data_IF_177852821376
#
_entry.id   IF_177852821376
#
_cell.length_a   1.000
_cell.length_b   1.000
_cell.length_c   1.000
_cell.angle_alpha   90.00
_cell.angle_beta   90.00
_cell.angle_gamma   90.00
#
_symmetry.space_group_name_H-M   'P 1'
#
loop_
_entity.id
_entity.type
_entity.pdbx_description
1 polymer ?
#
# COMPACT_ATOMS: atom_id res chain seq x y z
N UNK A 1 10.32 -23.19 -18.03
CA UNK A 1 9.56 -23.19 -16.53
C UNK A 1 8.74 -22.13 -16.32
N UNK A 2 7.78 -22.51 -15.98
CA UNK A 2 7.10 -21.10 -15.20
C UNK A 2 7.44 -20.82 -14.33
N UNK A 3 8.08 -19.42 -14.18
CA UNK A 3 8.15 -18.43 -13.15
C UNK A 3 7.50 -18.59 -12.16
N UNK A 4 8.23 -19.02 -11.09
CA UNK A 4 6.59 -18.80 -9.69
C UNK A 4 6.84 -17.31 -9.12
N UNK A 5 5.66 -17.21 -9.74
CA UNK A 5 4.64 -15.39 -9.62
C UNK A 5 4.61 -15.46 -7.62
N UNK A 6 4.98 -16.52 -7.08
CA UNK A 6 4.26 -16.11 -5.17
C UNK A 6 5.66 -16.53 -4.69
N UNK A 7 5.56 -15.59 -3.61
CA UNK A 7 7.03 -15.96 -2.95
C UNK A 7 7.01 -17.50 -2.43
N UNK A 8 7.89 -17.99 -1.58
CA UNK A 8 7.55 -19.46 -0.53
C UNK A 8 7.33 -18.64 0.71
N UNK A 9 6.86 -20.06 1.15
CA UNK A 9 6.98 -19.55 2.36
C UNK A 9 7.92 -18.88 3.56
N UNK A 10 8.79 -19.70 3.17
CA UNK A 10 10.23 -19.43 3.71
C UNK A 10 10.66 -17.62 3.59
N UNK A 11 10.77 -17.35 2.37
CA UNK A 11 10.93 -16.29 2.05
C UNK A 11 10.01 -15.28 1.90
N UNK A 12 8.73 -15.66 2.02
CA UNK A 12 7.73 -14.82 3.07
C UNK A 12 7.86 -14.42 5.14
N UNK A 13 8.22 -15.08 5.61
CA UNK A 13 8.70 -15.80 6.75
C UNK A 13 10.07 -14.76 6.86
N UNK A 14 11.02 -14.89 5.98
CA UNK A 14 12.14 -13.77 6.10
C UNK A 14 12.14 -12.54 5.66
N UNK A 15 11.13 -12.61 5.03
CA UNK A 15 10.99 -10.68 4.40
C UNK A 15 9.95 -10.22 5.90
N UNK A 16 9.04 -10.76 6.10
CA UNK A 16 8.16 -10.59 7.68
C UNK A 16 9.14 -10.77 9.17
N UNK A 17 10.25 -10.90 8.53
CA UNK A 17 11.45 -11.04 10.12
C UNK A 17 12.21 -9.51 10.16
N UNK A 18 12.53 -9.58 8.53
CA UNK A 18 13.55 -8.55 8.44
C UNK A 18 12.56 -7.00 8.53
N UNK A 19 11.53 -6.93 7.92
CA UNK A 19 10.43 -6.06 8.40
C UNK A 19 10.38 -5.42 9.70
N UNK A 20 10.32 -6.55 10.76
CA UNK A 20 10.11 -6.62 12.36
C UNK A 20 11.50 -6.07 12.72
N UNK A 21 12.55 -6.71 12.25
CA UNK A 21 14.06 -5.91 12.72
C UNK A 21 14.40 -4.64 11.97
N UNK A 22 13.55 -4.41 10.87
CA UNK A 22 13.76 -2.63 11.01
C UNK A 22 13.21 -1.63 11.28
N UNK A 23 11.96 -2.28 11.94
CA UNK A 23 10.78 -1.29 12.98
C UNK A 23 11.90 -1.16 14.02
N UNK A 24 12.25 -2.64 14.39
CA UNK A 24 13.20 -2.27 15.93
C UNK A 24 14.06 -1.67 15.92
N UNK A 25 15.05 -1.66 14.63
CA UNK A 25 16.17 -0.43 14.48
C UNK A 25 15.60 0.86 14.16
N UNK A 26 14.60 1.45 13.54
CA UNK A 26 13.92 2.52 13.79
C UNK A 26 13.39 3.01 14.87
N UNK A 27 12.95 2.26 15.84
CA UNK A 27 12.65 2.54 17.14
C UNK A 27 13.71 2.94 18.42
N UNK A 28 14.86 1.94 17.64
CA UNK A 28 16.05 2.45 18.49
C UNK A 28 16.80 3.99 17.80
N UNK A 29 17.10 4.23 16.38
CA UNK A 29 17.01 5.55 15.89
C UNK A 29 16.22 6.34 16.38
N UNK A 30 15.14 6.32 16.46
CA UNK A 30 14.38 7.15 17.29
C UNK A 30 14.58 7.83 18.43
N UNK A 31 15.76 6.98 19.26
CA UNK A 31 15.56 7.26 21.00
C UNK A 31 15.13 6.34 21.68
N UNK A 32 12.96 5.31 21.15
CA UNK A 32 12.49 4.93 21.93
C UNK A 32 13.68 3.65 22.62
N UNK A 33 14.10 3.04 21.85
CA UNK A 33 14.48 1.86 22.51
C UNK A 33 14.02 0.37 21.89
N UNK A 34 14.59 -0.20 22.61
CA UNK A 34 13.56 -1.84 22.53
C UNK A 34 12.40 -2.07 22.84
N UNK A 35 11.96 -1.08 23.71
CA UNK A 35 10.46 -0.55 24.21
C UNK A 35 9.40 -0.53 23.99
N UNK A 36 9.46 0.27 22.65
CA UNK A 36 8.20 0.61 21.56
C UNK A 36 6.84 -0.66 22.09
N UNK A 37 6.04 0.03 21.97
CA UNK A 37 4.53 -0.87 21.36
C UNK A 37 3.94 -1.23 19.99
N UNK A 38 4.62 -2.40 19.77
CA UNK A 38 3.80 -3.10 18.64
C UNK A 38 2.43 -3.64 18.25
N UNK A 39 1.99 -3.44 17.56
CA UNK A 39 0.41 -4.09 17.00
C UNK A 39 0.99 -5.29 16.06
N UNK A 40 1.17 -5.97 15.82
CA UNK A 40 1.00 -6.81 14.77
C UNK A 40 0.06 -7.19 14.43
N UNK A 41 -1.50 -7.09 14.78
CA UNK A 41 -2.78 -7.34 13.95
C UNK A 41 -2.81 -5.80 13.14
N UNK A 42 -2.32 -4.72 13.81
CA UNK A 42 -2.88 -3.40 13.07
C UNK A 42 -1.97 -3.09 12.29
N UNK A 43 -1.79 -1.52 11.38
CA UNK A 43 -0.77 -1.29 10.35
C UNK A 43 0.12 -0.43 11.17
N UNK A 44 0.39 -0.37 12.47
CA UNK A 44 1.41 0.36 13.49
C UNK A 44 2.42 -0.68 14.22
N UNK A 45 3.41 -0.40 13.22
CA UNK A 45 4.86 -0.90 13.50
C UNK A 45 5.77 -0.32 14.91
N UNK A 46 5.28 1.03 14.87
CA UNK A 46 5.37 1.30 16.29
C UNK A 46 5.18 2.87 16.92
N UNK A 47 5.09 2.58 18.05
CA UNK A 47 4.04 3.31 18.88
C UNK A 47 5.37 4.44 19.85
N UNK A 48 5.48 5.62 20.31
CA UNK A 48 6.53 6.46 20.83
C UNK A 48 5.58 6.64 22.02
N UNK A 49 6.21 7.20 23.26
CA UNK A 49 5.81 7.71 24.60
C UNK A 49 4.78 8.82 24.17
N UNK A 50 4.65 9.20 23.16
CA UNK A 50 3.50 10.13 22.91
C UNK A 50 2.61 9.94 22.28
N UNK A 51 2.18 8.62 22.02
CA UNK A 51 1.38 8.31 21.33
C UNK A 51 1.04 7.91 20.04
N UNK A 52 2.18 8.24 19.34
CA UNK A 52 2.45 8.98 17.66
C UNK A 52 2.56 7.72 17.32
N UNK A 53 1.91 7.04 16.00
CA UNK A 53 1.91 5.43 15.30
C UNK A 53 2.41 5.80 14.01
N UNK A 54 3.77 4.89 13.60
CA UNK A 54 4.54 5.06 12.91
C UNK A 54 3.91 3.36 11.88
N UNK A 55 3.98 3.26 10.84
CA UNK A 55 4.22 2.26 9.69
C UNK A 55 5.41 2.57 9.12
N UNK A 56 6.64 1.66 9.17
CA UNK A 56 7.78 0.92 8.98
C UNK A 56 7.80 0.16 7.71
N UNK A 57 7.56 1.11 6.33
CA UNK A 57 7.95 0.39 4.96
C UNK A 57 9.67 0.17 4.66
N UNK A 58 9.61 -0.98 4.65
CA UNK A 58 10.82 -1.60 4.20
C UNK A 58 10.61 -2.26 2.78
N UNK A 59 11.80 -2.52 2.16
CA UNK A 59 11.98 -4.27 1.31
C UNK A 59 12.50 -3.31 -0.02
N UNK A 60 12.74 -3.90 -1.16
CA UNK A 60 13.76 -3.34 -2.39
C UNK A 60 12.79 -2.90 -3.12
N UNK A 61 11.61 -3.25 -3.51
CA UNK A 61 10.91 -2.81 -4.88
C UNK A 61 9.52 -2.27 -4.63
N UNK A 62 8.79 -3.11 -4.43
CA UNK A 62 7.28 -2.46 -4.28
C UNK A 62 6.92 -3.28 -2.49
N UNK A 63 6.06 -2.24 -1.95
CA UNK A 63 5.24 -2.84 -1.06
C UNK A 63 3.70 -3.38 -1.34
N UNK A 64 3.41 -4.26 -0.39
CA UNK A 64 2.03 -4.84 -0.58
C UNK A 64 1.47 -4.09 0.33
N UNK A 65 0.33 -2.64 -0.30
CA UNK A 65 -0.23 -2.26 1.00
C UNK A 65 -1.02 -3.04 1.85
N UNK A 66 -1.97 -3.29 1.03
CA UNK A 66 -2.92 -5.09 0.92
C UNK A 66 -3.10 -6.10 0.29
N UNK A 67 -3.19 -7.01 1.35
CA UNK A 67 -4.10 -8.30 0.38
C UNK A 67 -5.21 -8.92 1.15
N UNK A 68 -5.98 -8.20 0.33
CA UNK A 68 -7.95 -8.29 1.02
C UNK A 68 -8.54 -9.73 0.28
N UNK A 69 -9.42 -10.36 1.09
CA UNK A 69 -10.30 -11.19 0.63
C UNK A 69 -11.72 -10.55 0.75
N UNK A 70 -12.77 -11.50 0.78
CA UNK A 70 -14.22 -10.76 0.47
C UNK A 70 -14.96 -10.22 1.62
N UNK A 71 -14.36 -10.79 2.89
CA UNK A 71 -14.61 -10.88 4.08
C UNK A 71 -14.53 -9.07 5.02
N UNK A 72 -13.25 -9.04 4.40
CA UNK A 72 -12.58 -7.98 4.49
C UNK A 72 -13.58 -6.29 3.79
N UNK A 73 -14.21 -6.55 2.92
CA UNK A 73 -14.94 -5.37 2.60
C UNK A 73 -16.88 -5.78 2.60
N UNK A 74 -16.84 -7.02 3.42
CA UNK A 74 -18.08 -6.98 3.86
C UNK A 74 -17.67 -6.47 5.72
N UNK A 75 -16.99 -6.48 6.28
CA UNK A 75 -17.18 -6.54 7.46
C UNK A 75 -16.47 -4.94 7.67
N UNK A 76 -15.40 -4.50 7.02
CA UNK A 76 -15.13 -2.91 7.36
C UNK A 76 -15.77 -2.15 7.14
N UNK A 77 -16.62 -1.75 8.17
CA UNK A 77 -17.22 -0.32 8.29
C UNK A 77 -16.82 1.23 7.47
N UNK A 78 -15.38 1.16 7.42
CA UNK A 78 -14.59 1.90 6.95
C UNK A 78 -14.55 2.03 5.14
N UNK A 79 -14.47 0.76 4.91
CA UNK A 79 -14.69 0.65 3.86
C UNK A 79 -16.38 0.63 2.69
N UNK A 80 -17.25 0.56 3.60
CA UNK A 80 -18.75 0.63 3.06
C UNK A 80 -19.15 1.94 3.24
N UNK A 81 -18.62 2.88 4.14
CA UNK A 81 -18.45 4.34 4.00
C UNK A 81 -17.78 5.11 3.00
N UNK A 82 -17.33 4.44 2.38
CA UNK A 82 -16.60 5.00 1.18
C UNK A 82 -17.33 4.88 -0.24
N UNK A 83 -18.31 5.88 -0.43
CA UNK A 83 -19.57 5.93 -1.53
C UNK A 83 -19.00 4.84 -2.29
N UNK A 84 -19.89 3.75 -2.34
CA UNK A 84 -19.94 2.30 -3.16
C UNK A 84 -18.38 1.16 -3.75
N UNK A 85 -17.49 1.98 -2.90
CA UNK A 85 -16.18 1.11 -2.91
C UNK A 85 -16.08 -0.22 -2.52
N UNK A 86 -16.80 -0.22 -1.82
CA UNK A 86 -16.66 -1.62 -1.32
C UNK A 86 -17.63 -2.23 -2.18
N UNK A 87 -18.68 -2.03 -2.62
CA UNK A 87 -19.21 -2.84 -3.39
C UNK A 87 -18.47 -3.42 -4.84
N UNK A 88 -17.80 -2.05 -5.69
CA UNK A 88 -16.82 -2.72 -6.65
C UNK A 88 -15.69 -3.62 -6.14
N UNK A 89 -15.22 -3.19 -5.37
CA UNK A 89 -14.09 -4.74 -4.93
C UNK A 89 -14.98 -6.12 -4.92
N UNK A 90 -15.86 -5.97 -4.45
CA UNK A 90 -16.52 -7.41 -4.27
C UNK A 90 -17.64 -7.42 -5.41
N UNK A 91 -17.71 -6.74 -6.17
CA UNK A 91 -17.82 -7.30 -7.92
C UNK A 91 -16.65 -8.05 -8.77
N UNK A 92 -15.79 -6.76 -8.58
CA UNK A 92 -14.03 -7.54 -8.69
C UNK A 92 -14.21 -9.35 -8.54
N UNK A 93 -14.21 -9.20 -7.10
CA UNK A 93 -14.00 -10.73 -6.33
C UNK A 93 -14.89 -11.51 -6.83
N UNK A 94 -16.39 -11.20 -6.97
CA UNK A 94 -17.49 -12.04 -7.71
C UNK A 94 -17.32 -12.14 -9.37
N UNK A 95 -16.45 -11.25 -9.98
CA UNK A 95 -15.55 -11.66 -11.67
C UNK A 95 -15.26 -13.23 -11.37
N UNK A 96 -14.61 -13.59 -10.77
CA UNK A 96 -14.02 -14.92 -10.69
C UNK A 96 -15.13 -16.06 -9.90
N UNK A 97 -15.12 -17.37 -10.16
CA UNK A 97 -15.75 -18.36 -9.57
C UNK A 97 -15.45 -18.43 -8.75
N UNK A 98 -16.34 -19.70 -7.45
CA UNK A 98 -15.64 -19.98 -6.26
C UNK A 98 -14.46 -20.94 -6.21
N UNK A 99 -14.71 -21.52 -7.19
CA UNK A 99 -13.25 -22.63 -7.57
C UNK A 99 -12.74 -22.23 -8.28
N UNK A 100 -11.05 -22.06 -7.91
CA UNK A 100 -10.25 -21.85 -8.73
C UNK A 100 -9.95 -23.49 -9.83
N UNK A 101 -10.33 -24.70 -9.48
CA UNK A 101 -10.21 -25.19 -11.03
C UNK A 101 -11.09 -24.73 -12.49
N UNK A 102 -12.19 -24.06 -11.67
CA UNK A 102 -13.38 -23.19 -12.90
C UNK A 102 -12.23 -22.56 -13.57
N UNK A 103 -12.02 -21.65 -12.86
CA UNK A 103 -11.32 -20.42 -13.32
C UNK A 103 -9.98 -20.65 -14.20
N UNK A 104 -9.59 -21.92 -13.95
CA UNK A 104 -8.22 -22.24 -14.69
C UNK A 104 -8.64 -22.95 -16.12
N UNK A 105 -9.78 -23.57 -16.36
CA UNK A 105 -10.77 -24.39 -17.28
C UNK A 105 -11.04 -22.97 -18.34
N UNK A 106 -11.29 -21.89 -17.96
CA UNK A 106 -11.65 -20.88 -18.92
C UNK A 106 -11.32 -18.85 -18.11
N UNK A 107 -10.04 -19.17 -18.08
CA UNK A 107 -9.48 -17.86 -17.53
C UNK A 107 -9.92 -16.72 -18.25
N UNK A 108 -9.96 -16.75 -19.70
CA UNK A 108 -10.48 -15.02 -20.50
C UNK A 108 -11.67 -15.19 -20.29
N UNK A 109 -12.74 -15.99 -19.93
CA UNK A 109 -14.26 -15.48 -19.78
C UNK A 109 -14.17 -14.82 -18.02
N UNK A 110 -13.57 -15.47 -17.30
CA UNK A 110 -13.50 -14.50 -15.82
C UNK A 110 -12.59 -13.62 -15.80
N UNK A 111 -11.59 -12.98 -17.04
CA UNK A 111 -11.02 -11.48 -16.95
C UNK A 111 -11.65 -10.74 -17.62
N UNK A 112 -12.78 -11.00 -18.95
CA UNK A 112 -13.18 -10.36 -19.40
C UNK A 112 -14.40 -9.63 -18.75
N UNK A 113 -15.19 -10.76 -17.60
CA UNK A 113 -15.75 -10.26 -16.77
C UNK A 113 -15.25 -8.95 -15.63
N UNK A 114 -14.42 -9.18 -15.20
CA UNK A 114 -13.49 -8.62 -14.65
C UNK A 114 -13.31 -6.94 -15.04
N UNK A 115 -13.29 -7.05 -15.89
CA UNK A 115 -13.15 -5.29 -16.66
C UNK A 115 -13.84 -4.50 -16.49
N UNK A 116 -15.15 -4.44 -16.77
CA UNK A 116 -15.95 -3.84 -15.85
C UNK A 116 -16.16 -3.19 -14.60
N UNK A 117 -16.03 -4.35 -13.88
CA UNK A 117 -15.77 -3.63 -12.49
C UNK A 117 -14.62 -3.00 -12.40
N UNK A 118 -13.10 -3.18 -12.78
CA UNK A 118 -12.01 -2.79 -13.09
C UNK A 118 -12.01 -1.06 -13.30
N UNK A 119 -12.99 -0.89 -14.26
CA UNK A 119 -13.05 0.42 -15.35
C UNK A 119 -14.01 1.40 -14.35
N UNK A 120 -14.95 0.90 -13.27
CA UNK A 120 -15.56 1.29 -12.46
C UNK A 120 -14.87 1.66 -11.15
N UNK A 121 -14.38 1.07 -10.98
CA UNK A 121 -13.21 1.55 -9.83
C UNK A 121 -11.97 2.52 -10.13
N UNK A 122 -11.96 2.30 -11.14
CA UNK A 122 -11.03 3.31 -11.74
C UNK A 122 -11.54 5.08 -12.09
N UNK A 123 -12.89 4.66 -12.63
CA UNK A 123 -13.30 6.22 -12.40
C UNK A 123 -14.09 6.54 -11.31
N UNK A 124 -14.25 5.91 -10.22
CA UNK A 124 -14.40 6.28 -8.80
C UNK A 124 -12.85 6.96 -8.30
N UNK A 125 -11.80 6.43 -8.56
CA UNK A 125 -10.37 6.99 -8.17
C UNK A 125 -9.93 8.08 -8.83
N UNK A 126 -10.62 8.14 -9.71
CA UNK A 126 -10.02 9.53 -10.38
C UNK A 126 -10.74 11.03 -10.19
N UNK A 127 -11.65 10.48 -8.96
CA UNK A 127 -12.48 12.00 -8.10
C UNK A 127 -11.67 11.68 -6.68
N UNK A 128 -10.56 12.92 -6.49
CA UNK A 128 -9.75 13.10 -5.81
C UNK A 128 -9.97 13.15 -3.83
N UNK A 129 -11.23 13.64 -3.91
CA UNK A 129 -12.13 13.31 -2.24
C UNK A 129 -11.77 11.57 -1.98
N UNK A 130 -12.31 10.62 -3.13
CA UNK A 130 -12.68 9.46 -2.95
C UNK A 130 -11.28 9.22 -2.91
N UNK A 131 -10.19 9.22 -3.61
CA UNK A 131 -8.68 8.68 -3.72
C UNK A 131 -7.88 9.17 -2.74
N UNK A 132 -8.30 10.53 -2.05
CA UNK A 132 -7.74 10.62 -1.11
C UNK A 132 -8.37 10.02 0.65
N UNK A 133 -9.52 9.31 0.55
CA UNK A 133 -10.03 8.44 1.74
C UNK A 133 -9.63 7.40 1.11
N UNK A 134 -9.31 6.47 0.15
CA UNK A 134 -8.54 5.54 0.00
C UNK A 134 -7.50 5.51 -0.04
N UNK A 135 -6.14 6.55 0.01
CA UNK A 135 -5.21 6.38 0.44
C UNK A 135 -4.82 6.33 1.63
N UNK A 136 -5.62 7.25 2.67
CA UNK A 136 -5.69 7.38 3.58
C UNK A 136 -6.02 6.07 4.69
N UNK A 137 -7.07 5.18 4.23
CA UNK A 137 -7.68 3.86 4.72
C UNK A 137 -6.62 3.15 4.22
N UNK A 138 -6.12 2.86 3.01
CA UNK A 138 -5.15 1.91 2.78
C UNK A 138 -3.67 1.77 2.76
N UNK A 139 -3.36 3.43 3.61
CA UNK A 139 -1.78 3.19 3.97
C UNK A 139 -2.33 3.57 5.28
N UNK A 140 -2.81 4.03 6.26
CA UNK A 140 -2.95 4.81 7.16
C UNK A 140 -4.09 4.11 8.16
N UNK A 141 -4.95 3.25 7.71
CA UNK A 141 -5.94 2.72 8.95
C UNK A 141 -6.95 4.14 8.67
N UNK A 142 -7.23 5.39 8.08
CA UNK A 142 -7.90 6.24 8.30
C UNK A 142 -7.47 6.86 9.88
N UNK A 143 -6.01 7.30 9.47
CA UNK A 143 -5.48 8.46 10.69
C UNK A 143 -5.23 7.49 11.93
N UNK A 144 -5.44 5.75 11.93
CA UNK A 144 -4.99 4.90 13.23
C UNK A 144 -3.32 5.25 12.89
N UNK A 145 -2.74 5.40 12.14
CA UNK A 145 -1.60 5.63 11.79
C UNK A 145 -0.69 6.64 11.43
N UNK A 146 -0.19 7.77 12.40
CA UNK A 146 0.07 8.82 12.19
C UNK A 146 1.35 9.09 11.27
N UNK A 147 2.17 8.53 11.47
CA UNK A 147 3.62 8.51 10.53
C UNK A 147 3.80 7.19 9.19
N UNK A 148 4.24 7.76 8.27
CA UNK A 148 5.04 6.49 7.43
C UNK A 148 6.36 6.36 7.29
N UNK A 149 7.33 5.65 8.02
CA UNK A 149 8.59 5.59 8.06
C UNK A 149 8.62 4.71 6.68
N UNK A 150 10.10 5.52 5.78
CA UNK A 150 10.47 4.77 4.78
C UNK A 150 12.18 4.64 5.11
N UNK A 151 12.77 3.26 4.81
CA UNK A 151 13.63 3.05 5.40
C UNK A 151 14.51 2.64 3.57
N UNK A 152 15.81 4.11 3.42
CA UNK A 152 16.43 4.04 2.32
C UNK A 152 18.04 3.63 2.59
N UNK A 153 18.61 2.31 2.28
CA UNK A 153 19.48 2.09 2.78
C UNK A 153 19.71 1.96 4.46
N UNK A 154 20.93 2.85 4.88
CA UNK A 154 20.78 2.73 6.06
C UNK A 154 19.83 4.05 6.87
N UNK A 155 19.31 4.68 6.04
CA UNK A 155 18.31 6.13 6.76
C UNK A 155 16.94 5.40 6.54
N UNK A 156 16.11 6.48 7.13
CA UNK A 156 15.11 6.52 7.93
C UNK A 156 14.27 7.95 7.47
N UNK A 157 13.40 7.75 6.16
CA UNK A 157 13.22 8.77 5.76
C UNK A 157 11.30 9.24 6.71
N UNK A 158 11.06 9.97 7.24
CA UNK A 158 9.56 10.44 8.21
C UNK A 158 9.27 11.36 8.14
N UNK A 159 7.66 10.71 7.26
CA UNK A 159 6.56 11.76 6.50
C UNK A 159 5.69 11.80 7.65
N UNK A 160 4.54 12.82 7.87
CA UNK A 160 3.93 13.02 8.34
C UNK A 160 2.53 12.40 7.36
N UNK A 161 1.42 11.83 8.04
CA UNK A 161 0.30 10.52 7.10
C UNK A 161 -0.40 11.67 6.25
N UNK A 162 -0.75 13.09 6.34
CA UNK A 162 -1.46 14.05 6.18
C UNK A 162 -0.88 14.74 5.04
N UNK A 163 0.15 14.64 5.26
CA UNK A 163 0.88 15.14 4.09
C UNK A 163 1.50 14.14 2.92
N UNK A 164 1.70 12.80 3.11
CA UNK A 164 1.81 11.90 2.66
C UNK A 164 0.30 11.79 1.40
N UNK A 165 -0.59 11.58 2.22
CA UNK A 165 -2.43 11.21 1.84
C UNK A 165 -2.41 12.62 0.95
N UNK A 166 -2.12 13.63 0.66
CA UNK A 166 -2.27 15.25 0.37
C UNK A 166 -1.13 14.83 -0.91
N UNK A 167 0.10 14.56 -0.83
CA UNK A 167 0.90 14.18 -2.06
C UNK A 167 0.32 13.38 -3.00
N UNK A 168 0.22 12.47 -2.55
CA UNK A 168 -0.27 11.22 -3.11
C UNK A 168 -1.69 12.13 -4.10
N UNK A 169 -2.44 12.08 -3.74
CA UNK A 169 -3.73 12.58 -4.31
C UNK A 169 -3.42 13.64 -5.13
N UNK A 170 -2.75 14.82 -5.18
CA UNK A 170 -2.47 15.94 -5.89
C UNK A 170 -1.72 15.34 -6.70
N UNK A 171 -0.61 14.72 -6.73
CA UNK A 171 0.14 13.85 -7.88
C UNK A 171 -0.08 12.65 -8.72
N UNK A 172 -1.00 12.00 -8.35
CA UNK A 172 -1.44 10.51 -9.15
C UNK A 172 -2.22 10.94 -10.15
N UNK A 173 -2.29 10.47 -10.98
CA UNK A 173 -3.04 10.31 -12.55
C UNK A 173 -3.53 8.03 -11.96
N UNK A 174 -5.14 8.52 -12.24
CA UNK A 174 -5.66 6.90 -12.28
C UNK A 174 -5.84 6.77 -13.51
N UNK A 175 -5.46 5.46 -13.98
CA UNK A 175 -6.33 5.00 -15.42
C UNK A 175 -6.09 3.35 -14.95
N UNK A 176 -6.83 2.98 -16.02
CA UNK A 176 -6.85 1.43 -16.19
C UNK A 176 -5.32 0.84 -16.70
N UNK A 177 -4.93 -0.13 -16.54
CA UNK A 177 -4.07 -0.87 -17.48
C UNK A 177 -4.48 -1.41 -19.18
N UNK A 178 -3.40 -1.36 -19.66
CA UNK A 178 -3.64 -1.49 -21.06
C UNK A 178 -2.30 -3.20 -21.49
N UNK A 179 -3.18 -3.84 -22.37
CA UNK A 179 -2.34 -5.30 -23.00
C UNK A 179 -1.21 -4.73 -23.95
N UNK A 180 -0.36 -5.07 -23.29
CA UNK A 180 1.50 -4.88 -23.76
C UNK A 180 1.34 -6.11 -25.25
N UNK A 181 0.63 -6.86 -25.06
CA UNK A 181 0.68 -8.39 -26.10
C UNK A 181 -0.52 -9.25 -26.27
N UNK A 182 -1.16 -9.76 -27.21
CA UNK A 182 -1.94 -10.12 -27.68
C UNK A 182 -2.72 -11.31 -26.95
N UNK A 183 -1.49 -12.03 -25.85
CA UNK A 183 -2.02 -12.73 -24.72
C UNK A 183 -2.66 -12.12 -23.48
N UNK A 184 -2.39 -10.97 -23.65
CA UNK A 184 -2.96 -9.82 -22.29
C UNK A 184 -4.13 -9.50 -22.61
N UNK A 185 -5.08 -8.64 -21.30
CA UNK A 185 -6.29 -8.15 -21.92
C UNK A 185 -6.50 -7.12 -21.25
N UNK A 186 -6.92 -5.52 -21.39
CA UNK A 186 -6.91 -4.33 -21.26
C UNK A 186 -7.59 -4.81 -19.99
N UNK A 187 -7.35 -3.16 -18.50
CA UNK A 187 -8.41 -3.16 -18.10
C UNK A 187 -8.62 -4.58 -16.85
N UNK A 188 -7.60 -4.87 -16.14
CA UNK A 188 -7.27 -6.15 -15.92
C UNK A 188 -6.74 -5.61 -14.38
N UNK A 189 -6.15 -4.35 -14.34
CA UNK A 189 -6.03 -3.42 -13.07
C UNK A 189 -6.72 -1.99 -13.06
N UNK A 190 -6.18 -1.23 -12.08
CA UNK A 190 -6.35 0.60 -11.63
C UNK A 190 -4.69 0.64 -11.83
N UNK A 191 -4.15 1.64 -12.26
CA UNK A 191 -2.98 1.46 -12.23
C UNK A 191 -2.64 3.05 -11.82
N UNK A 192 -1.90 3.77 -10.60
CA UNK A 192 -1.45 4.70 -9.77
C UNK A 192 0.09 5.00 -10.89
N UNK A 193 -0.26 6.61 -11.49
CA UNK A 193 0.76 6.90 -11.96
C UNK A 193 1.38 8.34 -12.15
N UNK A 194 2.29 8.33 -11.83
CA UNK A 194 3.58 9.59 -11.83
C UNK A 194 4.32 10.01 -13.03
N UNK A 195 4.60 10.93 -13.59
CA UNK A 195 5.44 11.26 -14.27
C UNK A 195 5.77 10.25 -15.10
N UNK A 196 4.75 9.63 -15.57
CA UNK A 196 4.91 8.55 -17.05
C UNK A 196 5.00 7.11 -16.31
N UNK A 197 5.67 6.97 -14.95
CA UNK A 197 5.66 5.73 -13.94
C UNK A 197 4.85 5.49 -13.21
N UNK A 198 4.54 3.58 -13.66
CA UNK A 198 3.68 3.42 -12.24
C UNK A 198 4.19 3.54 -10.96
N UNK A 199 3.78 3.72 -10.35
CA UNK A 199 3.57 3.78 -8.72
C UNK A 199 3.08 3.01 -7.60
N UNK A 200 2.03 2.38 -8.11
CA UNK A 200 1.32 1.65 -7.43
C UNK A 200 0.15 0.74 -8.46
N UNK A 201 -0.47 -0.53 -8.23
CA UNK A 201 -1.75 -1.07 -8.59
C UNK A 201 -2.52 -1.57 -8.06
N UNK A 202 -3.96 -1.94 -8.34
CA UNK A 202 -4.81 -2.41 -7.71
C UNK A 202 -4.88 -3.62 -8.82
N UNK A 203 -4.94 -4.77 -8.13
CA UNK A 203 -5.02 -6.35 -9.36
C UNK A 203 -5.89 -7.03 -8.39
N UNK A 204 -6.55 -8.18 -8.94
CA UNK A 204 -7.12 -9.16 -8.74
C UNK A 204 -5.79 -10.36 -8.32
N UNK A 205 -5.81 -11.05 -7.04
CA UNK A 205 -5.19 -12.10 -6.97
C UNK A 205 -5.94 -13.64 -7.55
N UNK A 206 -4.95 -14.44 -8.18
CA UNK A 206 -5.60 -15.66 -8.75
C UNK A 206 -4.34 -16.70 -9.28
N UNK A 207 -3.38 -16.36 -8.44
CA UNK A 207 -2.33 -17.13 -8.70
C UNK A 207 -1.41 -18.64 -8.04
N UNK A 208 -2.71 -18.60 -6.72
CA UNK A 208 -2.86 -19.69 -5.99
C UNK A 208 -3.66 -20.17 -5.33
N UNK A 209 -3.95 -21.35 -5.22
CA UNK A 209 -4.90 -21.52 -4.20
C UNK A 209 -5.01 -21.18 -2.53
N UNK A 210 -4.14 -20.52 -1.94
CA UNK A 210 -4.30 -20.03 -0.67
C UNK A 210 -4.50 -18.44 -0.96
N UNK A 211 -3.94 -17.92 -2.15
CA UNK A 211 -4.29 -16.18 -2.37
C UNK A 211 -5.12 -16.64 -4.08
N UNK A 212 -6.52 -16.76 -3.66
CA UNK A 212 -6.93 -16.82 -4.80
C UNK A 212 -8.49 -15.69 -4.44
N UNK A 213 -8.96 -15.28 -5.01
CA UNK A 213 -9.95 -14.05 -4.86
C UNK A 213 -9.66 -13.36 -3.85
N UNK A 214 -8.36 -12.50 -4.07
CA UNK A 214 -8.26 -11.34 -3.41
C UNK A 214 -7.78 -10.03 -3.96
N UNK A 215 -8.58 -8.79 -4.02
CA UNK A 215 -7.35 -7.61 -4.15
C UNK A 215 -6.38 -7.22 -3.40
N UNK A 216 -5.93 -7.34 -4.40
CA UNK A 216 -4.18 -6.84 -3.86
C UNK A 216 -3.51 -5.00 -4.30
N UNK A 217 -3.46 -4.59 -3.37
CA UNK A 217 -3.27 -3.49 -3.52
C UNK A 217 -1.55 -3.10 -3.17
N UNK A 218 -0.67 -2.53 -3.90
CA UNK A 218 0.94 -2.27 -3.52
C UNK A 218 1.76 -1.42 -4.39
N UNK A 219 2.86 -0.61 -3.83
CA UNK A 219 2.66 0.55 -4.36
C UNK A 219 4.58 0.46 -4.17
N UNK A 220 5.36 1.18 -5.63
CA UNK A 220 6.50 0.59 -5.37
C UNK A 220 7.50 1.83 -4.76
N UNK A 221 8.43 1.17 -3.83
CA UNK A 221 8.95 2.02 -2.65
C UNK A 221 10.00 3.51 -3.15
N UNK A 222 10.68 2.77 -4.33
CA UNK A 222 11.39 3.93 -4.87
C UNK A 222 11.01 5.36 -5.37
N UNK A 223 9.82 4.90 -6.60
CA UNK A 223 8.96 5.87 -6.97
C UNK A 223 7.95 6.23 -6.06
N UNK A 224 7.82 5.85 -5.03
CA UNK A 224 7.00 6.38 -3.41
C UNK A 224 7.83 7.83 -3.17
N UNK A 225 9.22 7.12 -2.78
CA UNK A 225 9.59 7.98 -1.65
C UNK A 225 10.19 9.20 -2.95
N UNK A 226 10.66 9.02 -3.89
CA UNK A 226 11.41 10.39 -4.81
C UNK A 226 10.11 10.78 -4.97
N UNK A 227 8.75 11.05 -5.09
CA UNK A 227 7.67 11.66 -5.25
C UNK A 227 7.53 12.59 -3.92
N UNK A 228 7.56 11.72 -2.45
CA UNK A 228 7.32 12.14 -1.66
C UNK A 228 8.59 13.59 -0.92
N UNK A 229 9.82 12.80 -1.78
CA UNK A 229 11.01 14.19 -1.35
C UNK A 229 10.57 15.13 -2.28
N UNK A 230 10.40 15.48 -3.23
CA UNK A 230 10.19 15.92 -3.97
C UNK A 230 9.20 17.02 -3.66
N UNK A 231 8.10 16.14 -2.84
CA UNK A 231 6.77 17.78 -3.06
C UNK A 231 6.81 17.56 -1.54
N UNK A 232 7.03 17.04 -0.54
CA UNK A 232 7.16 17.59 0.74
C UNK A 232 8.51 18.01 1.38
N UNK A 233 8.25 19.51 1.95
CA UNK A 233 9.37 20.55 1.77
C UNK A 233 9.18 21.05 3.74
N UNK A 234 9.91 22.29 3.90
CA UNK A 234 11.56 21.58 4.24
C UNK A 234 11.86 19.62 4.70
N UNK A 235 12.60 19.71 4.25
CA UNK A 235 13.29 18.41 5.33
C UNK A 235 14.58 18.77 6.08
N UNK A 236 14.55 18.31 7.43
CA UNK A 236 15.76 18.23 8.53
C UNK A 236 16.22 16.75 8.86
N UNK A 237 17.73 16.61 8.52
CA UNK A 237 18.12 15.63 9.11
C UNK A 237 18.46 15.48 10.48
N UNK A 238 18.00 14.68 11.23
CA UNK A 238 17.43 14.79 13.23
C UNK A 238 19.06 13.94 12.91
N UNK A 239 19.05 12.84 12.85
CA UNK A 239 20.43 12.38 13.09
C UNK A 239 21.30 11.94 11.55
N UNK A 240 22.34 11.26 12.03
CA UNK A 240 22.99 10.60 10.37
C UNK A 240 22.23 9.50 9.34
N UNK A 241 21.04 8.78 10.46
CA UNK A 241 20.25 8.11 10.28
C UNK A 241 18.78 8.48 9.97
N UNK A 242 18.79 9.48 10.23
CA UNK A 242 17.21 10.05 10.46
C UNK A 242 16.85 11.41 9.66
N UNK A 243 16.28 11.50 8.48
CA UNK A 243 15.64 12.72 8.05
C UNK A 243 14.09 12.45 7.99
N UNK A 244 13.27 13.58 8.55
CA UNK A 244 12.45 14.55 8.96
C UNK A 244 11.79 15.39 7.37
N UNK A 245 10.20 14.92 7.04
CA UNK A 245 9.82 15.90 6.11
C UNK A 245 8.69 17.04 6.46
N UNK A 246 8.56 18.06 6.04
CA UNK A 246 7.17 18.51 6.14
C UNK A 246 6.80 19.01 7.80
N UNK A 247 5.72 18.81 8.28
CA UNK A 247 5.25 18.65 9.01
C UNK A 247 5.57 17.54 9.98
N UNK A 248 6.30 16.38 9.69
CA UNK A 248 6.89 15.40 10.86
C UNK A 248 8.47 16.10 11.55
N UNK A 249 8.83 17.33 11.01
CA UNK A 249 9.77 17.89 11.59
C UNK A 249 9.07 19.02 12.92
N UNK A 250 7.91 19.66 13.09
CA UNK A 250 7.82 20.27 13.73
C UNK A 250 7.00 19.34 15.00
N UNK A 251 6.45 18.20 14.40
CA UNK A 251 5.97 17.15 15.35
C UNK A 251 6.97 15.81 16.19
N UNK A 252 8.11 16.11 15.46
CA UNK A 252 9.42 15.44 16.02
C UNK A 252 10.36 15.83 16.68
N UNK A 253 10.16 17.38 16.83
CA UNK A 253 11.27 18.31 17.06
C UNK A 253 11.75 18.07 18.38
N UNK A 254 10.95 17.76 19.44
CA UNK A 254 11.24 17.40 20.93
C UNK A 254 11.95 16.05 21.08
N UNK A 255 12.45 15.43 20.23
CA UNK A 255 13.17 13.93 20.34
C UNK A 255 14.44 14.39 19.91
N UNK A 256 14.60 15.64 18.86
CA UNK A 256 16.23 16.00 18.76
C UNK A 256 16.42 17.20 19.15
N UNK A 257 16.01 17.69 20.82
CA UNK A 257 16.80 19.29 21.33
C UNK A 257 18.15 18.96 21.93
#
# INVERSE_FOLDING_TARGET
MPKKKAMTSEKASFVKRKGHADAREFAEVLGIGKEFKSNPTAKKDVIDSEGYSYSVKSGEKKWQIFLYGKSRFLENFTFKSMDGLSEIFLECIESFPESRKEYLNDKRKYKEKLKEPMRKLCQKLQDKKLLAGFIDKSMFNSGEVDFLVIKEKEQFHVFWGRDVVKVLTENLRVENSKARSSLQLDDQKVVFKFSGKTLGEIEMRNDSDIHYREVKFWMGKNQTLDLLKSKIFPSERASERLILYGTAIKKLRKYFK
#
